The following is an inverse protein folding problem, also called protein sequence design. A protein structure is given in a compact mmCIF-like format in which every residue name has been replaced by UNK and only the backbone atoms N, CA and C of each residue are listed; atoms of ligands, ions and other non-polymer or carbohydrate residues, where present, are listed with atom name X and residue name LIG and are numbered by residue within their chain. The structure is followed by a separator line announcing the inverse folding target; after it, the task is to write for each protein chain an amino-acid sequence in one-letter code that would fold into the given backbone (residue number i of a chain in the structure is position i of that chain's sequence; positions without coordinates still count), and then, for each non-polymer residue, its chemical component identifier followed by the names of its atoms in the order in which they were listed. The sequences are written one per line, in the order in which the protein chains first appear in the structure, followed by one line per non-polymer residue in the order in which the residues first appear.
data_IF_991913646670
#
_entry.id   IF_991913646670
#
_cell.length_a   1.000
_cell.length_b   1.000
_cell.length_c   1.000
_cell.angle_alpha   90.00
_cell.angle_beta   90.00
_cell.angle_gamma   90.00
#
_symmetry.space_group_name_H-M   'P 1'
#
loop_
_entity.id
_entity.type
_entity.pdbx_description
1 polymer ?
#
# COMPACT_ATOMS: atom_id res chain seq x y z
N UNK A 1 36.69 4.43 19.23
CA UNK A 1 37.17 4.66 20.83
C UNK A 1 35.73 4.29 21.50
N UNK A 2 35.71 3.00 22.43
CA UNK A 2 34.61 2.20 23.15
C UNK A 2 34.76 3.21 24.78
N UNK A 3 33.76 4.33 24.71
CA UNK A 3 33.33 5.10 25.73
C UNK A 3 32.18 3.51 26.61
N UNK A 4 32.80 2.98 27.78
CA UNK A 4 32.48 2.08 28.38
C UNK A 4 30.83 2.28 28.96
N UNK A 5 29.88 2.84 28.60
CA UNK A 5 29.02 3.37 29.10
C UNK A 5 28.65 2.46 30.13
N UNK A 6 28.76 2.14 31.39
CA UNK A 6 28.26 1.07 32.33
C UNK A 6 27.36 1.74 32.98
N UNK A 7 26.12 2.31 32.49
CA UNK A 7 24.88 1.97 33.11
C UNK A 7 24.39 1.08 33.41
N UNK A 8 24.38 0.47 34.82
CA UNK A 8 24.17 -0.45 35.78
C UNK A 8 22.35 -0.53 35.51
N UNK A 9 21.86 0.55 35.26
CA UNK A 9 20.32 0.77 34.79
C UNK A 9 19.99 -0.14 33.52
N UNK A 10 19.96 0.82 32.51
CA UNK A 10 19.75 0.63 31.24
C UNK A 10 20.61 0.05 30.34
N UNK A 11 20.58 -1.51 31.03
CA UNK A 11 21.97 -2.48 29.83
C UNK A 11 20.85 -3.55 29.87
N UNK A 12 21.84 -4.44 28.68
CA UNK A 12 21.50 -5.85 28.38
C UNK A 12 21.63 -6.62 29.42
N UNK A 13 20.69 -8.24 30.02
CA UNK A 13 20.68 -8.79 30.91
C UNK A 13 20.47 -10.14 30.04
N UNK A 14 20.23 -11.21 31.35
CA UNK A 14 20.11 -12.69 31.08
C UNK A 14 18.59 -12.54 31.63
N UNK A 15 17.35 -13.32 31.30
CA UNK A 15 17.98 -13.88 30.22
C UNK A 15 17.24 -13.19 28.55
N UNK A 16 17.91 -13.79 28.09
CA UNK A 16 18.08 -12.59 26.79
C UNK A 16 16.45 -12.45 25.92
N UNK A 17 15.47 -13.16 26.53
CA UNK A 17 13.99 -12.63 25.90
C UNK A 17 14.12 -11.52 26.11
N UNK A 18 14.17 -11.27 27.71
CA UNK A 18 13.53 -10.55 27.99
C UNK A 18 13.89 -8.38 28.00
N UNK A 19 15.29 -8.46 26.82
CA UNK A 19 15.98 -7.75 26.22
C UNK A 19 15.37 -7.31 25.19
N UNK A 20 15.53 -5.77 25.62
CA UNK A 20 14.18 -4.97 24.16
C UNK A 20 15.20 -4.22 23.47
N UNK A 21 15.36 -4.36 22.08
CA UNK A 21 15.95 -3.97 21.03
C UNK A 21 15.71 -2.63 20.87
N UNK A 22 16.33 -1.13 21.30
CA UNK A 22 16.22 0.20 21.19
C UNK A 22 17.45 0.59 20.37
N UNK A 23 17.48 2.00 19.85
CA UNK A 23 17.88 2.79 19.06
C UNK A 23 17.98 2.21 17.51
N UNK A 24 19.37 2.04 17.43
CA UNK A 24 19.58 1.97 15.41
C UNK A 24 19.70 0.20 15.54
N UNK A 25 19.69 -0.61 16.80
CA UNK A 25 19.65 -2.17 17.07
C UNK A 25 17.51 -2.49 16.54
N UNK A 26 17.03 -1.64 16.73
CA UNK A 26 15.63 -1.41 15.99
C UNK A 26 14.91 -0.92 15.38
N UNK A 27 15.39 0.25 15.23
CA UNK A 27 15.03 1.63 14.92
C UNK A 27 13.49 1.59 14.77
N UNK A 28 13.18 1.79 16.00
CA UNK A 28 11.84 2.50 16.33
C UNK A 28 11.22 3.62 15.72
N UNK A 29 10.21 3.75 14.78
CA UNK A 29 9.71 5.06 14.87
C UNK A 29 8.54 5.32 15.38
N UNK A 30 8.09 6.66 15.24
CA UNK A 30 6.80 7.47 15.81
C UNK A 30 5.86 6.54 16.43
N UNK A 31 5.32 5.68 15.48
CA UNK A 31 4.18 4.66 15.67
C UNK A 31 4.53 3.51 16.52
N UNK A 32 5.53 3.21 16.36
CA UNK A 32 6.03 2.02 17.03
C UNK A 32 5.74 2.37 18.67
N UNK A 33 6.60 3.46 19.17
CA UNK A 33 6.41 4.26 20.42
C UNK A 33 4.90 4.51 20.77
N UNK A 34 3.85 5.36 19.73
CA UNK A 34 2.74 5.25 20.49
C UNK A 34 1.63 4.23 20.54
N UNK A 35 2.04 3.04 19.45
CA UNK A 35 1.75 1.92 20.01
C UNK A 35 1.89 1.14 21.38
N UNK A 36 3.73 1.45 21.70
CA UNK A 36 3.50 0.91 23.17
C UNK A 36 2.87 1.64 24.35
N UNK A 37 2.69 2.86 24.10
CA UNK A 37 1.78 4.06 24.90
C UNK A 37 0.68 3.45 25.09
N UNK A 38 0.06 3.02 23.67
CA UNK A 38 -1.43 2.65 23.76
C UNK A 38 -1.55 1.37 24.06
N UNK A 39 -0.35 0.24 24.13
CA UNK A 39 -0.59 -1.26 24.94
C UNK A 39 -0.06 -0.85 26.22
N UNK A 40 0.49 0.25 26.69
CA UNK A 40 0.60 0.53 28.88
C UNK A 40 -0.24 0.70 29.34
N UNK A 41 -1.40 1.71 28.55
CA UNK A 41 -2.32 2.15 28.73
C UNK A 41 -3.43 0.75 29.11
N UNK A 42 -3.81 0.78 28.08
CA UNK A 42 -4.91 -0.91 27.93
C UNK A 42 -4.47 -1.96 28.81
N UNK A 43 -3.14 -2.00 29.08
CA UNK A 43 -2.68 -3.06 30.38
C UNK A 43 -2.68 -2.72 31.73
N UNK A 44 -2.72 -1.86 31.79
CA UNK A 44 -3.03 -1.07 33.23
C UNK A 44 -4.21 -0.60 33.43
N UNK A 45 -5.26 -0.79 32.79
CA UNK A 45 -7.02 -0.22 32.63
C UNK A 45 -7.55 -1.98 33.11
N UNK A 46 -6.73 -2.69 31.93
CA UNK A 46 -7.34 -4.06 32.07
C UNK A 46 -6.74 -5.04 33.27
N UNK A 47 -5.54 -4.62 34.17
CA UNK A 47 -4.87 -5.10 34.97
C UNK A 47 -5.75 -4.60 36.49
N UNK A 48 -6.22 -2.90 36.51
CA UNK A 48 -6.75 -2.09 37.72
C UNK A 48 -8.52 -2.86 37.33
N UNK A 49 -9.24 -3.45 36.38
CA UNK A 49 -10.52 -3.80 36.18
C UNK A 49 -10.63 -5.11 37.04
N UNK A 50 -9.54 -5.93 36.09
CA UNK A 50 -9.84 -7.30 36.72
C UNK A 50 -9.64 -7.62 38.19
N UNK A 51 -9.28 -7.44 38.79
CA UNK A 51 -9.33 -7.30 40.28
C UNK A 51 -10.14 -6.25 40.85
N UNK A 52 -10.98 -5.45 40.24
CA UNK A 52 -11.61 -4.22 40.82
C UNK A 52 -11.27 -3.02 41.47
N UNK A 53 -9.90 -2.57 41.30
CA UNK A 53 -8.96 -1.71 41.50
C UNK A 53 -8.28 -2.29 43.35
N UNK A 54 -7.95 -3.16 43.56
CA UNK A 54 -7.73 -4.05 44.76
C UNK A 54 -6.31 -3.31 45.12
N UNK A 55 -5.32 -4.22 43.65
CA UNK A 55 -3.84 -4.09 43.48
C UNK A 55 -3.50 -3.02 43.10
N UNK A 56 -4.00 -2.51 42.33
CA UNK A 56 -4.06 -1.71 41.30
C UNK A 56 -5.28 -0.39 41.15
N UNK A 57 -5.18 0.38 42.51
CA UNK A 57 -6.38 1.48 42.73
C UNK A 57 -6.61 2.25 41.85
N UNK A 58 -7.37 2.45 41.20
CA UNK A 58 -7.94 3.62 40.38
C UNK A 58 -7.78 5.05 40.64
N UNK A 59 -7.64 5.52 41.73
CA UNK A 59 -7.72 6.97 42.20
C UNK A 59 -6.55 6.91 42.17
N UNK A 60 -5.42 6.22 42.11
CA UNK A 60 -4.30 6.25 41.32
C UNK A 60 -3.03 6.26 40.52
N UNK A 61 -4.10 5.33 39.71
CA UNK A 61 -3.75 4.57 38.40
C UNK A 61 -4.68 6.21 37.25
N UNK A 62 -5.25 6.57 37.56
CA UNK A 62 -6.42 7.48 36.35
C UNK A 62 -5.32 8.30 35.94
N UNK A 63 -4.71 9.05 36.88
CA UNK A 63 -3.42 10.22 36.01
C UNK A 63 -2.17 9.43 35.32
N UNK A 64 -1.40 8.36 35.77
CA UNK A 64 -0.59 7.72 34.80
C UNK A 64 -1.06 6.87 33.30
N UNK A 65 -2.70 6.38 33.43
CA UNK A 65 -3.61 5.66 32.57
C UNK A 65 -3.86 6.84 31.51
N UNK A 66 -4.16 7.95 31.49
CA UNK A 66 -4.77 9.21 31.21
C UNK A 66 -3.23 10.02 30.56
N UNK A 67 -2.17 9.96 31.01
CA UNK A 67 -1.21 11.27 30.53
C UNK A 67 -0.99 9.55 29.37
N UNK A 68 -0.51 8.60 29.80
CA UNK A 68 -0.42 7.70 28.73
C UNK A 68 -1.13 7.24 27.52
N UNK A 69 -2.68 7.14 27.70
CA UNK A 69 -3.25 7.35 26.52
C UNK A 69 -3.32 8.35 25.64
N UNK A 70 -2.85 9.75 26.48
CA UNK A 70 -2.95 11.10 25.70
C UNK A 70 -1.48 11.57 24.51
N UNK A 71 -0.67 10.56 25.50
CA UNK A 71 0.33 11.18 24.32
C UNK A 71 0.23 9.97 23.26
N UNK A 72 0.18 9.00 23.78
CA UNK A 72 0.28 7.31 22.12
C UNK A 72 -1.10 8.57 21.61
N UNK A 73 -1.72 9.20 22.08
CA UNK A 73 -2.79 10.44 20.56
C UNK A 73 -1.95 11.56 20.16
N UNK A 74 -1.04 11.84 20.55
CA UNK A 74 -0.06 13.07 20.10
C UNK A 74 1.16 12.92 19.24
N UNK A 75 1.60 11.39 19.39
CA UNK A 75 2.64 10.72 18.39
C UNK A 75 1.69 10.29 17.16
N UNK A 76 0.80 9.44 17.35
CA UNK A 76 -0.26 9.31 16.08
C UNK A 76 -0.21 10.84 15.26
N UNK A 77 -1.07 12.00 16.13
CA UNK A 77 -1.23 13.25 15.25
C UNK A 77 0.17 13.72 14.44
N UNK A 78 1.14 13.72 15.61
CA UNK A 78 2.54 14.35 15.03
C UNK A 78 3.06 13.89 13.58
N UNK A 79 2.59 12.57 13.72
CA UNK A 79 3.16 11.50 12.61
C UNK A 79 1.66 11.79 11.50
N UNK A 80 0.67 11.70 11.39
CA UNK A 80 0.08 12.28 10.50
C UNK A 80 0.16 13.58 10.12
N UNK A 81 0.77 14.57 10.69
CA UNK A 81 0.97 16.15 10.60
C UNK A 81 2.19 15.76 9.16
N UNK A 82 2.98 14.91 10.00
CA UNK A 82 4.39 14.60 8.60
C UNK A 82 3.91 14.49 7.73
N UNK A 83 3.39 13.50 7.93
CA UNK A 83 2.58 12.42 6.61
C UNK A 83 1.94 13.30 5.55
N UNK A 84 1.25 14.59 6.22
CA UNK A 84 0.87 15.11 5.19
C UNK A 84 1.87 16.30 4.48
N UNK A 85 2.49 16.28 5.65
CA UNK A 85 3.92 17.47 4.63
C UNK A 85 4.43 16.71 4.05
N UNK A 86 4.41 15.63 4.09
CA UNK A 86 5.03 14.34 2.92
C UNK A 86 4.32 14.18 1.30
N UNK A 87 2.88 14.00 1.45
CA UNK A 87 2.12 14.05 0.56
C UNK A 87 1.57 15.67 -0.29
N UNK A 88 2.04 16.68 0.11
CA UNK A 88 2.01 17.88 0.46
C UNK A 88 3.23 17.68 -0.96
N UNK A 89 4.64 17.45 -0.31
CA UNK A 89 5.35 17.60 -0.97
C UNK A 89 5.70 17.01 -2.49
N UNK A 90 5.36 15.63 -1.95
CA UNK A 90 4.82 14.76 -3.53
C UNK A 90 4.26 15.23 -4.28
N UNK A 91 3.31 16.04 -4.00
CA UNK A 91 2.14 16.90 -5.05
C UNK A 91 2.87 17.89 -5.45
N UNK A 92 3.81 18.55 -4.85
CA UNK A 92 4.56 20.19 -5.31
C UNK A 92 3.81 21.15 -4.47
N UNK A 93 2.45 20.96 -3.67
CA UNK A 93 1.82 21.77 -3.14
C UNK A 93 2.21 21.75 -1.55
N UNK A 94 3.17 22.83 -1.28
CA UNK A 94 3.40 22.71 0.07
C UNK A 94 2.37 23.14 1.18
N UNK A 95 2.24 22.61 1.88
CA UNK A 95 1.42 22.93 3.50
C UNK A 95 2.07 23.76 3.82
N UNK A 96 1.19 24.66 4.97
CA UNK A 96 1.53 25.76 5.92
C UNK A 96 1.97 25.27 7.14
N UNK A 97 3.37 26.03 7.20
CA UNK A 97 4.45 25.40 8.34
C UNK A 97 3.89 25.61 10.08
N UNK A 98 3.71 24.09 10.26
CA UNK A 98 2.94 24.18 11.87
C UNK A 98 4.10 24.69 12.72
N UNK A 99 3.48 25.57 13.54
CA UNK A 99 4.59 26.00 14.73
C UNK A 99 4.65 25.04 15.54
N UNK A 100 6.10 24.84 15.84
CA UNK A 100 6.64 23.57 16.73
C UNK A 100 6.77 24.18 18.21
N UNK A 101 6.45 25.76 18.25
CA UNK A 101 6.55 26.17 19.90
C UNK A 101 4.32 25.21 20.38
N UNK A 102 3.95 24.92 19.10
CA UNK A 102 2.53 24.38 19.46
C UNK A 102 2.49 23.06 19.00
N UNK A 103 3.84 22.68 19.11
CA UNK A 103 3.53 21.03 18.89
C UNK A 103 2.92 19.78 19.87
N UNK A 104 2.90 20.46 20.97
CA UNK A 104 2.89 19.78 22.16
C UNK A 104 0.82 20.01 22.48
N UNK A 105 0.38 21.33 21.78
CA UNK A 105 -1.35 21.41 22.18
C UNK A 105 -2.33 20.18 21.04
N UNK A 106 -2.45 19.61 21.44
CA UNK A 106 -3.70 18.54 20.67
C UNK A 106 -4.20 19.15 20.07
N UNK A 107 -5.21 20.27 20.43
CA UNK A 107 -5.94 21.11 19.45
C UNK A 107 -5.77 21.15 18.50
N UNK A 108 -4.45 22.37 18.81
CA UNK A 108 -3.86 22.89 17.35
C UNK A 108 -3.40 21.18 16.08
N UNK A 109 -2.74 20.76 16.80
CA UNK A 109 -2.34 19.49 16.03
C UNK A 109 -3.49 19.09 15.72
N UNK A 110 -4.85 18.83 15.97
CA UNK A 110 -5.74 18.52 15.62
C UNK A 110 -6.50 18.78 14.51
N UNK A 111 -6.45 19.88 14.62
CA UNK A 111 -7.23 21.18 13.66
C UNK A 111 -6.34 21.50 12.60
N UNK A 112 -4.85 21.52 12.82
CA UNK A 112 -4.25 21.59 11.68
C UNK A 112 -4.20 20.04 10.59
N UNK A 113 -4.21 18.99 11.11
CA UNK A 113 -5.11 17.74 10.77
C UNK A 113 -5.52 17.28 9.97
N UNK A 114 -7.03 17.63 10.59
CA UNK A 114 -8.36 17.85 10.40
C UNK A 114 -8.56 18.53 9.13
N UNK A 115 -8.08 19.99 9.04
CA UNK A 115 -7.88 20.86 7.91
C UNK A 115 -7.29 20.36 6.34
N UNK A 116 -5.82 20.13 7.02
CA UNK A 116 -5.09 19.55 5.45
C UNK A 116 -5.69 18.31 5.37
N UNK A 117 -6.00 17.26 5.67
CA UNK A 117 -6.51 16.09 5.68
C UNK A 117 -7.60 15.65 4.85
N UNK A 118 -8.50 16.69 4.75
CA UNK A 118 -9.97 17.33 3.84
C UNK A 118 -9.59 17.63 2.56
N UNK A 119 -8.69 18.66 2.91
CA UNK A 119 -8.03 19.21 1.24
C UNK A 119 -7.15 18.28 0.45
N UNK A 120 -6.45 17.17 1.16
CA UNK A 120 -5.55 16.55 0.31
C UNK A 120 -6.09 15.44 -0.31
N UNK A 121 -6.91 14.45 0.29
CA UNK A 121 -7.34 13.18 -0.64
C UNK A 121 -8.47 12.77 -0.22
N UNK A 122 -9.47 12.46 -0.29
CA UNK A 122 -10.83 12.05 -0.40
C UNK A 122 -10.77 11.34 0.74
N UNK A 123 -10.45 10.29 0.56
CA UNK A 123 -10.25 8.51 1.33
C UNK A 123 -9.81 9.53 3.10
N UNK A 124 -8.83 10.08 3.10
CA UNK A 124 -9.10 10.76 4.86
C UNK A 124 -10.44 11.16 5.42
N UNK A 125 -11.17 11.53 4.45
CA UNK A 125 -12.05 12.56 5.25
C UNK A 125 -12.94 11.60 6.01
N UNK A 126 -13.37 10.20 6.06
CA UNK A 126 -14.02 9.41 6.59
C UNK A 126 -13.39 9.17 8.06
N UNK A 127 -11.86 8.73 8.37
CA UNK A 127 -11.08 8.55 9.38
C UNK A 127 -10.90 10.07 9.76
N UNK A 128 -10.89 11.28 9.52
CA UNK A 128 -11.23 12.53 10.52
C UNK A 128 -12.55 12.32 11.18
N UNK A 129 -13.58 12.21 9.98
CA UNK A 129 -14.47 12.11 10.78
C UNK A 129 -15.09 11.33 12.41
N UNK A 130 -14.38 9.82 11.96
CA UNK A 130 -14.75 9.26 13.01
C UNK A 130 -13.73 9.48 14.02
N UNK A 131 -12.76 9.69 13.95
CA UNK A 131 -11.66 10.27 15.24
C UNK A 131 -12.04 11.54 15.80
N UNK A 132 -13.06 12.24 15.17
CA UNK A 132 -13.01 13.79 15.52
C UNK A 132 -13.65 13.78 16.86
N UNK A 133 -14.69 13.53 17.04
CA UNK A 133 -15.23 13.11 18.64
C UNK A 133 -14.58 12.80 19.80
N UNK A 134 -13.43 11.32 19.73
CA UNK A 134 -12.04 11.05 20.51
C UNK A 134 -11.44 12.04 20.94
N UNK A 135 -10.79 12.56 19.70
CA UNK A 135 -9.63 13.52 19.75
C UNK A 135 -9.89 14.38 20.49
N UNK A 136 -10.71 15.26 20.27
CA UNK A 136 -11.59 16.58 21.04
C UNK A 136 -12.24 16.32 22.78
N UNK A 137 -12.70 15.34 22.85
CA UNK A 137 -12.85 14.90 24.01
C UNK A 137 -11.73 14.73 24.73
N UNK A 138 -10.39 14.36 24.21
CA UNK A 138 -9.14 14.28 25.48
C UNK A 138 -8.92 15.75 24.90
N UNK A 139 -8.46 16.30 23.55
CA UNK A 139 -8.14 17.98 24.09
C UNK A 139 -8.65 18.71 24.82
N UNK A 140 -10.36 18.56 24.67
CA UNK A 140 -10.73 19.70 25.77
C UNK A 140 -10.55 18.87 27.12
N UNK A 141 -9.77 18.19 27.92
CA UNK A 141 -9.73 17.63 28.98
C UNK A 141 -7.75 17.98 29.86
N UNK A 142 -7.36 17.52 28.55
CA UNK A 142 -5.51 17.69 28.35
C UNK A 142 -4.82 18.12 26.90
N UNK A 143 -5.21 19.43 26.66
CA UNK A 143 -4.61 19.92 25.28
C UNK A 143 -2.94 20.02 25.72
N UNK A 144 -2.48 20.39 26.39
CA UNK A 144 -0.76 20.48 26.77
C UNK A 144 -0.47 19.23 27.43
N UNK A 145 -1.37 18.30 27.57
CA UNK A 145 -0.45 17.11 28.20
C UNK A 145 -0.12 17.13 30.03
N UNK A 146 -0.48 18.30 30.13
CA UNK A 146 -0.32 19.10 31.81
C UNK A 146 -1.80 18.17 32.93
N UNK A 147 -2.50 18.15 32.67
CA UNK A 147 -3.30 17.89 33.41
C UNK A 147 -3.52 16.66 34.02
N UNK A 148 -2.72 15.33 33.85
CA UNK A 148 -2.97 14.31 33.98
C UNK A 148 -1.33 14.03 34.80
N UNK A 149 -0.26 15.19 34.81
CA UNK A 149 1.09 15.22 35.35
C UNK A 149 0.99 15.81 35.94
N UNK A 150 0.30 16.78 36.33
CA UNK A 150 0.32 17.69 37.58
C UNK A 150 -1.02 18.15 38.68
N UNK A 151 -0.71 18.22 39.96
CA UNK A 151 -2.07 18.48 40.51
C UNK A 151 -2.52 19.54 40.32
N UNK A 152 -2.03 20.49 39.78
CA UNK A 152 -2.17 22.43 39.72
C UNK A 152 -1.24 22.92 38.57
N UNK A 153 -1.91 23.92 37.59
CA UNK A 153 -1.67 24.43 36.79
C UNK A 153 -0.18 25.14 37.45
N UNK A 154 0.56 26.36 36.59
CA UNK A 154 1.48 27.30 36.97
C UNK A 154 0.71 28.47 37.91
N UNK A 155 -0.03 28.67 37.76
CA UNK A 155 -1.17 29.83 38.54
C UNK A 155 -1.36 29.07 40.12
N UNK A 156 -1.23 27.39 40.54
CA UNK A 156 -1.31 26.95 41.32
C UNK A 156 -2.94 27.08 41.59
N UNK A 157 -3.58 26.63 40.79
CA UNK A 157 -4.88 26.43 40.47
C UNK A 157 -4.89 24.53 39.99
N UNK A 158 -6.06 24.44 41.11
CA UNK A 158 -6.28 22.29 40.83
C UNK A 158 -6.78 21.89 39.29
N UNK A 159 -6.13 20.90 39.30
CA UNK A 159 -6.81 20.38 37.72
C UNK A 159 -8.26 19.76 37.92
N UNK A 160 -9.00 19.65 36.86
CA UNK A 160 -10.16 18.17 37.15
C UNK A 160 -11.13 19.03 37.72
N UNK A 161 -11.67 20.15 38.16
CA UNK A 161 -12.64 20.56 39.29
C UNK A 161 -13.82 20.33 38.65
N UNK A 162 -14.19 20.17 37.39
CA UNK A 162 -15.23 20.18 36.74
C UNK A 162 -15.74 18.42 36.48
N UNK A 163 -14.73 17.50 36.85
CA UNK A 163 -15.07 16.59 36.09
C UNK A 163 -14.67 15.68 37.85
N UNK A 164 -15.44 15.17 38.60
CA UNK A 164 -15.30 14.78 39.81
C UNK A 164 -14.95 12.84 39.35
N UNK A 165 -15.05 12.70 38.57
CA UNK A 165 -15.32 11.17 38.53
C UNK A 165 -14.99 10.63 36.84
N UNK A 166 -13.86 9.66 37.04
CA UNK A 166 -13.46 8.97 35.81
C UNK A 166 -13.62 7.53 35.92
N UNK A 167 -14.19 6.73 34.93
CA UNK A 167 -14.46 4.99 35.01
C UNK A 167 -13.42 4.49 33.78
N UNK A 168 -12.99 4.07 34.40
CA UNK A 168 -11.88 2.99 34.08
C UNK A 168 -12.97 1.98 32.83
N UNK A 169 -13.78 1.30 33.42
CA UNK A 169 -14.82 0.72 32.16
C UNK A 169 -14.89 1.50 30.47
N UNK A 170 -15.47 2.78 31.14
CA UNK A 170 -15.64 3.57 30.01
C UNK A 170 -14.35 3.97 29.76
N UNK A 171 -13.24 4.64 30.08
CA UNK A 171 -11.99 4.88 29.18
C UNK A 171 -11.57 3.35 28.26
N UNK A 172 -11.44 2.36 28.75
CA UNK A 172 -11.07 1.02 27.77
C UNK A 172 -11.99 0.93 27.03
N UNK A 173 -13.41 1.16 27.29
CA UNK A 173 -14.04 0.99 25.90
C UNK A 173 -13.81 1.93 24.90
N UNK A 174 -13.79 3.20 25.16
CA UNK A 174 -13.71 4.28 24.15
C UNK A 174 -12.32 4.09 23.41
N UNK A 175 -11.36 4.14 24.33
CA UNK A 175 -9.58 3.99 24.05
C UNK A 175 -9.57 2.59 23.24
N UNK A 176 -10.49 1.33 23.18
CA UNK A 176 -10.12 0.27 22.49
C UNK A 176 -10.71 0.66 21.21
N UNK A 177 -12.13 1.59 20.78
CA UNK A 177 -12.56 1.92 20.01
C UNK A 177 -11.36 2.97 19.28
N UNK A 178 -10.88 3.68 20.02
CA UNK A 178 -10.22 4.62 19.12
C UNK A 178 -9.08 4.31 18.35
N UNK A 179 -8.14 3.13 19.12
CA UNK A 179 -7.16 2.92 18.77
C UNK A 179 -7.00 2.25 17.43
N UNK A 180 -8.38 1.37 17.05
CA UNK A 180 -8.04 1.11 15.13
C UNK A 180 -8.66 2.30 14.46
N UNK A 181 -9.00 3.19 15.05
CA UNK A 181 -9.20 4.74 13.91
C UNK A 181 -8.22 5.33 14.08
N UNK A 182 -6.94 5.20 14.65
CA UNK A 182 -6.02 5.97 14.56
C UNK A 182 -4.99 5.20 13.50
N UNK A 183 -4.60 3.72 13.52
CA UNK A 183 -4.39 3.03 13.16
C UNK A 183 -4.60 2.37 11.55
N UNK A 184 -5.56 2.58 11.25
CA UNK A 184 -6.96 2.95 10.42
C UNK A 184 -6.24 4.15 9.33
N UNK A 185 -6.06 4.84 9.81
CA UNK A 185 -5.80 6.78 8.76
C UNK A 185 -4.57 6.51 9.30
N UNK A 186 -3.30 6.05 10.14
CA UNK A 186 -2.10 5.53 9.98
C UNK A 186 -1.61 4.90 8.39
N UNK A 187 -2.37 3.56 8.43
CA UNK A 187 -2.71 3.03 7.09
C UNK A 187 -2.78 3.26 6.10
N UNK A 188 -3.29 4.22 5.98
CA UNK A 188 -4.07 4.82 5.10
C UNK A 188 -2.73 6.02 4.64
N UNK A 189 -2.94 6.72 5.27
CA UNK A 189 -1.29 7.55 4.97
C UNK A 189 -0.66 7.04 4.57
N UNK A 190 0.32 6.14 4.59
CA UNK A 190 1.60 5.17 3.94
C UNK A 190 0.96 4.59 3.03
N UNK A 191 -0.30 3.87 2.68
CA UNK A 191 -0.42 3.42 1.29
C UNK A 191 -0.67 4.84 0.23
N UNK A 192 -1.08 5.77 0.99
CA UNK A 192 -1.65 7.47 0.34
C UNK A 192 0.14 8.03 -0.12
N UNK A 193 0.79 7.75 0.64
CA UNK A 193 2.27 8.28 0.78
C UNK A 193 3.05 7.30 -0.75
N UNK A 194 2.95 6.10 -0.34
CA UNK A 194 3.64 5.26 -1.45
C UNK A 194 2.82 5.20 -3.40
N UNK A 195 1.39 5.73 -3.08
CA UNK A 195 0.66 5.63 -3.96
C UNK A 195 1.07 7.43 -4.97
N UNK A 196 1.55 8.33 -3.59
CA UNK A 196 1.69 9.63 -4.81
C UNK A 196 3.63 9.78 -5.19
N UNK A 197 4.11 8.94 -4.37
CA UNK A 197 5.54 8.67 -4.72
C UNK A 197 5.23 7.46 -6.32
N UNK A 198 4.40 7.31 -7.01
CA UNK A 198 4.10 7.11 -8.86
C UNK A 198 4.40 8.47 -9.10
N UNK A 199 3.40 8.93 -8.75
CA UNK A 199 3.70 10.13 -9.86
C UNK A 199 2.28 10.24 -10.70
N UNK A 200 1.58 9.98 -10.82
CA UNK A 200 0.25 9.49 -11.28
C UNK A 200 -0.66 10.22 -10.24
N UNK A 201 -1.27 11.82 -10.65
CA UNK A 201 -2.35 12.52 -9.98
C UNK A 201 -1.91 14.13 -10.86
N UNK A 202 -3.05 14.89 -10.73
CA UNK A 202 -3.15 16.16 -11.29
C UNK A 202 -2.66 16.96 -9.91
N UNK A 203 -2.45 18.77 -10.52
CA UNK A 203 -2.54 19.66 -9.09
C UNK A 203 -3.78 19.00 -8.30
N UNK A 204 -4.96 19.19 -8.83
CA UNK A 204 -6.01 19.03 -8.22
C UNK A 204 -6.81 17.35 -7.79
N UNK A 205 -6.46 16.69 -8.82
CA UNK A 205 -6.99 14.77 -8.60
C UNK A 205 -6.02 14.03 -8.12
N UNK A 206 -6.33 13.33 -7.05
CA UNK A 206 -5.44 11.90 -7.07
C UNK A 206 -5.89 10.75 -7.90
N UNK A 207 -5.07 9.96 -8.03
CA UNK A 207 -4.85 8.73 -8.68
C UNK A 207 -6.15 7.87 -8.31
N UNK A 208 -7.12 7.84 -7.31
CA UNK A 208 -8.21 7.23 -7.29
C UNK A 208 -9.27 8.19 -8.24
N UNK A 209 -9.03 9.65 -7.81
CA UNK A 209 -10.14 10.78 -8.56
C UNK A 209 -9.75 10.10 -10.58
N UNK A 210 -8.16 10.03 -11.04
CA UNK A 210 -7.99 9.72 -12.00
C UNK A 210 -8.82 8.36 -12.71
N UNK A 211 -9.00 7.26 -11.69
CA UNK A 211 -9.50 6.24 -11.90
C UNK A 211 -10.98 6.01 -12.33
N UNK A 212 -11.34 7.04 -11.46
CA UNK A 212 -13.14 6.99 -11.27
C UNK A 212 -13.23 8.45 -12.82
N UNK A 213 -12.39 8.75 -13.11
CA UNK A 213 -12.15 9.78 -14.27
C UNK A 213 -12.31 8.94 -15.21
N UNK A 214 -11.46 8.15 -15.45
CA UNK A 214 -11.38 6.95 -16.63
C UNK A 214 -12.27 6.48 -16.82
N UNK A 215 -13.30 5.93 -16.25
CA UNK A 215 -14.35 4.91 -15.86
C UNK A 215 -15.63 6.07 -16.30
N UNK A 216 -15.94 7.48 -16.01
CA UNK A 216 -16.93 8.00 -16.47
C UNK A 216 -16.73 8.32 -18.04
N UNK A 217 -15.13 8.61 -18.98
CA UNK A 217 -15.19 8.98 -19.32
C UNK A 217 -15.55 7.59 -20.43
N UNK A 218 -16.01 8.09 -21.91
CA UNK A 218 -16.81 7.46 -22.62
C UNK A 218 -15.47 6.85 -23.79
N UNK A 219 -15.56 5.73 -24.51
CA UNK A 219 -14.49 5.26 -25.62
C UNK A 219 -13.95 6.56 -25.91
N UNK A 220 -12.49 6.44 -26.54
CA UNK A 220 -11.70 7.53 -27.13
C UNK A 220 -12.31 7.23 -28.96
N UNK A 221 -12.50 6.91 -29.39
CA UNK A 221 -13.55 6.31 -30.63
C UNK A 221 -14.38 7.78 -30.98
N UNK A 222 -15.53 7.62 -29.85
CA UNK A 222 -16.14 8.86 -29.74
C UNK A 222 -16.20 9.97 -29.38
N UNK A 223 -14.92 10.56 -29.16
CA UNK A 223 -14.75 12.11 -28.43
C UNK A 223 -14.71 13.10 -29.68
N UNK A 224 -14.86 12.50 -30.99
CA UNK A 224 -15.36 13.62 -32.47
C UNK A 224 -17.04 13.77 -32.27
N UNK A 225 -17.74 12.99 -31.73
CA UNK A 225 -18.93 13.31 -31.59
C UNK A 225 -19.65 14.41 -30.60
N UNK A 226 -20.92 14.74 -31.19
CA UNK A 226 -21.00 16.74 -30.68
C UNK A 226 -21.15 15.66 -29.06
N UNK A 227 -21.95 14.76 -28.45
CA UNK A 227 -21.68 15.06 -27.02
C UNK A 227 -21.29 15.04 -26.52
N UNK A 228 -19.79 14.65 -26.88
CA UNK A 228 -18.53 14.86 -25.69
C UNK A 228 -18.47 16.19 -25.09
N UNK A 229 -18.47 17.16 -26.37
CA UNK A 229 -18.71 18.80 -25.37
C UNK A 229 -19.41 18.70 -23.91
N UNK A 230 -20.69 17.64 -23.83
CA UNK A 230 -22.07 17.99 -23.21
C UNK A 230 -20.65 16.98 -21.68
N UNK A 231 -20.66 16.19 -22.01
CA UNK A 231 -19.38 15.46 -21.34
C UNK A 231 -18.38 16.36 -20.60
N UNK A 232 -17.42 16.64 -21.12
CA UNK A 232 -16.30 17.80 -20.85
C UNK A 232 -16.95 18.32 -19.76
N UNK A 233 -18.47 19.21 -19.60
CA UNK A 233 -18.91 19.61 -19.15
C UNK A 233 -18.95 19.35 -17.82
N UNK A 234 -20.18 18.10 -17.92
CA UNK A 234 -20.20 17.19 -16.65
C UNK A 234 -19.31 17.21 -15.62
N UNK A 235 -18.15 16.39 -16.51
CA UNK A 235 -17.03 16.13 -15.99
C UNK A 235 -16.61 17.03 -15.01
N UNK A 236 -16.12 18.54 -15.79
CA UNK A 236 -15.57 19.81 -14.81
C UNK A 236 -16.72 19.55 -13.57
N UNK A 237 -17.53 19.59 -13.88
CA UNK A 237 -18.53 20.01 -12.69
C UNK A 237 -18.24 18.68 -11.75
N UNK A 238 -18.34 17.37 -11.79
CA UNK A 238 -18.50 16.18 -11.47
C UNK A 238 -17.17 16.31 -10.21
N UNK A 239 -15.89 16.73 -11.28
CA UNK A 239 -14.74 16.58 -10.68
C UNK A 239 -14.02 18.07 -9.91
N UNK A 240 -15.17 19.57 -9.69
CA UNK A 240 -14.68 20.43 -9.48
C UNK A 240 -13.71 21.29 -10.34
N UNK A 241 -12.81 20.88 -11.14
CA UNK A 241 -11.56 21.19 -12.24
C UNK A 241 -12.25 22.26 -13.19
N UNK A 242 -11.27 23.05 -13.63
CA UNK A 242 -11.14 23.89 -14.94
C UNK A 242 -10.63 22.92 -16.09
N UNK A 243 -11.30 23.43 -17.23
CA UNK A 243 -10.92 22.92 -18.67
C UNK A 243 -9.40 22.50 -18.91
N UNK A 244 -8.75 23.22 -18.08
CA UNK A 244 -7.20 23.50 -18.46
C UNK A 244 -6.71 21.83 -17.92
N UNK A 245 -7.20 21.43 -16.56
CA UNK A 245 -6.72 20.60 -15.86
C UNK A 245 -7.64 19.40 -16.06
N UNK A 246 -8.55 19.22 -16.54
CA UNK A 246 -9.60 18.31 -17.16
C UNK A 246 -8.62 17.53 -18.32
N UNK A 247 -7.91 18.56 -19.50
CA UNK A 247 -7.15 17.70 -20.66
C UNK A 247 -6.20 17.61 -20.02
N UNK A 248 -5.36 17.44 -18.75
CA UNK A 248 -4.19 17.23 -18.25
C UNK A 248 -4.42 16.01 -17.44
N UNK A 249 -5.73 15.91 -17.00
CA UNK A 249 -6.15 14.04 -16.68
C UNK A 249 -6.33 13.42 -17.26
N UNK A 250 -6.94 13.72 -18.23
CA UNK A 250 -7.39 13.49 -20.11
C UNK A 250 -6.08 12.58 -20.27
N UNK A 251 -5.03 13.39 -20.69
CA UNK A 251 -4.08 13.59 -21.40
C UNK A 251 -2.96 12.18 -20.24
N UNK A 252 -3.02 12.38 -18.93
CA UNK A 252 -2.32 11.41 -18.12
C UNK A 252 -2.93 10.22 -17.97
N UNK A 253 -4.79 9.83 -18.20
CA UNK A 253 -5.16 9.12 -18.06
C UNK A 253 -4.69 7.77 -19.65
N UNK A 254 -4.57 8.59 -20.68
CA UNK A 254 -4.24 8.22 -21.96
C UNK A 254 -2.70 7.22 -22.01
N UNK A 255 -1.96 7.57 -21.00
CA UNK A 255 -0.31 7.08 -20.96
C UNK A 255 -0.18 5.97 -19.81
N UNK A 256 -1.40 5.56 -19.03
CA UNK A 256 -1.36 4.53 -17.83
C UNK A 256 -2.57 3.10 -18.68
N UNK A 257 -1.81 2.58 -18.77
CA UNK A 257 -2.65 0.90 -19.21
C UNK A 257 -3.46 0.66 -18.44
N UNK A 258 -3.73 0.47 -17.15
CA UNK A 258 -4.98 0.09 -16.51
C UNK A 258 -6.01 1.40 -16.56
N UNK A 259 -5.58 2.76 -17.01
CA UNK A 259 -6.67 3.94 -17.19
C UNK A 259 -6.98 4.30 -18.62
N UNK A 260 -6.28 4.20 -19.78
CA UNK A 260 -6.12 4.33 -20.87
C UNK A 260 -7.20 2.89 -21.27
N UNK A 261 -7.15 1.57 -20.93
CA UNK A 261 -7.98 0.70 -21.42
C UNK A 261 -9.29 1.10 -21.40
N UNK A 262 -9.65 1.52 -19.82
CA UNK A 262 -11.01 1.85 -19.32
C UNK A 262 -11.96 2.53 -20.65
N UNK A 263 -11.05 3.66 -21.53
CA UNK A 263 -11.19 4.46 -22.26
C UNK A 263 -11.39 3.99 -23.49
N UNK A 264 -11.30 2.49 -23.89
CA UNK A 264 -11.24 1.69 -24.77
C UNK A 264 -9.99 1.99 -25.89
N UNK A 265 -8.94 2.54 -25.50
CA UNK A 265 -7.33 3.33 -25.99
C UNK A 265 -6.14 2.10 -25.41
N UNK A 266 -6.17 0.98 -25.09
CA UNK A 266 -4.94 0.19 -24.51
C UNK A 266 -3.72 0.73 -24.60
N UNK A 267 -2.60 1.17 -24.12
CA UNK A 267 -1.05 1.52 -24.34
C UNK A 267 -0.88 -0.23 -25.17
N UNK A 268 -0.26 -0.01 -25.62
CA UNK A 268 0.73 -1.27 -26.81
C UNK A 268 1.95 -1.43 -25.82
N UNK A 269 2.03 -2.36 -25.20
CA UNK A 269 3.64 -2.58 -24.73
C UNK A 269 4.45 -3.00 -25.83
N UNK A 270 5.66 -2.48 -25.47
CA UNK A 270 6.67 -2.11 -26.70
C UNK A 270 6.93 -4.09 -26.84
N UNK A 271 7.43 -4.54 -27.92
CA UNK A 271 7.82 -6.28 -28.44
C UNK A 271 6.72 -6.83 -27.74
N UNK A 272 5.72 -6.53 -27.32
CA UNK A 272 4.66 -7.93 -26.98
C UNK A 272 3.81 -8.65 -27.63
N UNK A 273 3.79 -9.38 -28.50
CA UNK A 273 3.09 -10.03 -29.73
C UNK A 273 2.26 -11.63 -28.96
N UNK A 274 1.19 -11.65 -29.59
CA UNK A 274 0.73 -12.60 -29.74
C UNK A 274 1.19 -14.06 -29.62
N UNK A 275 1.64 -14.12 -31.37
CA UNK A 275 2.35 -14.66 -31.54
C UNK A 275 3.95 -15.30 -30.62
N UNK A 276 4.77 -14.40 -30.03
CA UNK A 276 5.83 -14.81 -29.14
C UNK A 276 5.17 -15.74 -28.30
N UNK A 277 4.65 -14.76 -27.62
CA UNK A 277 3.68 -15.58 -26.29
C UNK A 277 2.76 -17.03 -26.40
N UNK A 278 2.66 -16.91 -27.68
CA UNK A 278 2.06 -18.37 -27.95
C UNK A 278 3.24 -19.17 -28.33
N UNK A 279 4.69 -18.82 -28.76
CA UNK A 279 5.43 -19.82 -28.85
C UNK A 279 6.16 -19.77 -28.25
N UNK A 280 6.12 -18.83 -26.37
CA UNK A 280 6.64 -18.86 -25.27
C UNK A 280 5.70 -20.41 -24.21
N UNK A 281 4.43 -20.10 -24.74
CA UNK A 281 3.64 -21.12 -23.70
C UNK A 281 3.58 -22.50 -24.26
N UNK A 282 3.58 -22.55 -25.86
CA UNK A 282 3.84 -23.48 -26.35
C UNK A 282 5.03 -24.41 -25.76
N UNK A 283 5.65 -23.68 -25.72
CA UNK A 283 7.21 -24.56 -25.28
C UNK A 283 7.24 -24.66 -23.67
N UNK A 284 6.49 -23.65 -22.83
CA UNK A 284 6.31 -24.39 -21.41
C UNK A 284 5.37 -25.47 -21.11
N UNK A 285 4.26 -25.25 -21.63
CA UNK A 285 3.27 -26.62 -22.09
C UNK A 285 3.83 -27.68 -22.16
N UNK A 286 5.27 -27.90 -23.36
CA UNK A 286 5.87 -28.86 -23.31
C UNK A 286 6.21 -29.37 -22.60
N UNK A 287 6.76 -29.02 -21.43
CA UNK A 287 7.77 -29.56 -19.95
C UNK A 287 6.67 -29.49 -18.86
N UNK A 288 5.78 -29.11 -19.22
CA UNK A 288 4.92 -28.70 -17.63
C UNK A 288 3.10 -28.72 -17.60
N UNK A 289 2.19 -29.45 -16.86
CA UNK A 289 1.33 -30.00 -17.14
C UNK A 289 0.11 -28.82 -17.27
N UNK A 290 -0.65 -28.53 -18.38
CA UNK A 290 -1.40 -27.31 -18.55
C UNK A 290 -2.13 -27.41 -17.22
N UNK A 291 -2.75 -29.14 -16.78
CA UNK A 291 -4.06 -29.54 -16.42
C UNK A 291 -3.97 -28.80 -14.54
N UNK A 292 -2.44 -28.87 -13.97
CA UNK A 292 -2.02 -28.01 -12.80
C UNK A 292 -2.73 -26.88 -13.00
N UNK A 293 -2.59 -25.90 -14.52
CA UNK A 293 -2.82 -24.33 -14.46
C UNK A 293 -4.04 -24.33 -14.06
N UNK A 294 -5.12 -25.18 -14.58
CA UNK A 294 -6.63 -25.27 -14.84
C UNK A 294 -7.02 -25.50 -13.35
N UNK A 295 -6.54 -27.13 -12.84
CA UNK A 295 -7.43 -27.44 -11.56
C UNK A 295 -6.12 -27.68 -10.64
N UNK A 296 -5.26 -26.80 -10.39
CA UNK A 296 -4.34 -26.99 -8.93
C UNK A 296 -4.57 -27.96 -7.86
N UNK A 297 -3.64 -28.67 -7.73
CA UNK A 297 -3.95 -30.07 -6.19
C UNK A 297 -3.90 -28.46 -5.36
N UNK A 298 -4.78 -29.12 -3.88
CA UNK A 298 -4.53 -28.46 -2.87
C UNK A 298 -3.38 -28.21 -2.39
N UNK A 299 -2.88 -27.73 -1.41
CA UNK A 299 -1.75 -27.28 -0.60
C UNK A 299 -1.51 -28.48 -0.14
N UNK A 300 -0.25 -29.02 -0.34
CA UNK A 300 0.68 -29.98 0.31
C UNK A 300 1.90 -30.19 0.77
N UNK A 301 2.18 -31.40 1.42
CA UNK A 301 3.50 -31.08 1.97
C UNK A 301 4.16 -31.58 1.33
N UNK A 302 5.51 -30.85 0.56
CA UNK A 302 6.85 -31.38 -0.50
C UNK A 302 7.37 -32.36 0.54
N UNK A 303 7.47 -33.20 -0.47
CA UNK A 303 8.54 -34.87 -0.10
C UNK A 303 10.15 -34.84 -0.18
N UNK A 304 10.81 -35.35 -0.11
CA UNK A 304 12.37 -35.19 -0.25
C UNK A 304 12.42 -35.63 -2.06
N UNK A 305 11.40 -37.04 -1.66
CA UNK A 305 10.76 -37.59 -3.48
C UNK A 305 10.59 -35.94 -4.73
N UNK A 306 10.09 -35.00 -3.78
CA UNK A 306 8.98 -34.42 -4.95
C UNK A 306 10.49 -33.46 -5.07
N UNK A 307 11.16 -33.14 -4.28
CA UNK A 307 12.62 -32.54 -4.35
C UNK A 307 13.51 -32.76 -4.70
N UNK A 308 13.65 -34.20 -5.04
CA UNK A 308 15.12 -34.91 -5.91
C UNK A 308 14.27 -35.38 -7.46
N UNK A 309 12.79 -35.01 -7.59
CA UNK A 309 12.03 -35.09 -9.14
C UNK A 309 12.36 -33.79 -9.76
N UNK A 310 11.65 -32.80 -8.54
CA UNK A 310 11.74 -31.45 -9.16
C UNK A 310 13.22 -31.28 -9.79
N UNK A 311 14.61 -31.61 -9.25
CA UNK A 311 16.14 -31.41 -9.77
C UNK A 311 16.14 -32.25 -11.40
N UNK A 312 15.68 -33.39 -11.29
CA UNK A 312 15.92 -34.41 -12.22
C UNK A 312 15.55 -32.90 -13.90
N UNK A 313 14.33 -32.60 -13.90
CA UNK A 313 14.15 -31.59 -14.83
C UNK A 313 14.60 -30.58 -15.25
N UNK A 314 15.84 -30.75 -14.58
CA UNK A 314 16.44 -29.05 -14.82
C UNK A 314 17.56 -29.36 -16.03
N UNK A 315 17.85 -30.48 -16.53
CA UNK A 315 18.64 -30.76 -17.64
C UNK A 315 17.70 -30.57 -19.00
N UNK A 316 16.42 -31.39 -19.10
CA UNK A 316 14.98 -30.51 -19.98
C UNK A 316 14.89 -29.45 -20.06
N UNK A 317 14.63 -28.42 -19.50
CA UNK A 317 14.42 -26.97 -19.26
C UNK A 317 15.93 -26.35 -19.79
N UNK A 318 16.68 -26.88 -19.87
CA UNK A 318 18.22 -25.89 -20.63
C UNK A 318 17.75 -26.25 -22.42
N UNK A 319 17.65 -27.46 -22.03
CA UNK A 319 17.25 -27.44 -23.84
C UNK A 319 16.20 -26.99 -24.59
N UNK A 320 14.61 -26.82 -23.52
CA UNK A 320 13.59 -26.01 -24.00
C UNK A 320 14.33 -24.51 -24.30
N UNK A 321 15.15 -24.26 -23.21
CA UNK A 321 15.67 -23.12 -23.34
C UNK A 321 16.14 -22.49 -24.41
N UNK A 322 17.21 -23.43 -25.14
CA UNK A 322 17.61 -23.58 -26.19
C UNK A 322 16.86 -23.51 -27.86
N UNK A 323 15.76 -24.22 -27.12
CA UNK A 323 14.99 -24.34 -28.73
C UNK A 323 14.36 -23.17 -28.85
N UNK A 324 13.45 -22.26 -27.85
CA UNK A 324 12.95 -20.91 -28.12
C UNK A 324 13.69 -20.08 -27.97
N UNK A 325 15.07 -19.76 -27.58
CA UNK A 325 15.83 -19.07 -28.27
C UNK A 325 16.34 -18.68 -29.32
N UNK A 326 15.55 -19.37 -30.48
CA UNK A 326 15.53 -19.54 -31.79
C UNK A 326 14.35 -19.34 -32.28
N UNK A 327 13.21 -18.76 -31.68
CA UNK A 327 11.96 -18.58 -31.85
C UNK A 327 10.96 -16.95 -31.21
N UNK A 328 12.17 -16.57 -30.65
CA UNK A 328 11.52 -15.54 -29.64
C UNK A 328 13.13 -14.86 -29.63
N UNK A 329 12.86 -13.32 -29.74
CA UNK A 329 14.10 -12.68 -29.74
C UNK A 329 13.71 -12.00 -28.64
N UNK A 330 15.22 -11.84 -28.05
CA UNK A 330 15.78 -11.12 -26.20
C UNK A 330 14.30 -10.09 -26.05
N UNK A 331 14.02 -8.73 -26.58
CA UNK A 331 13.33 -8.24 -26.53
C UNK A 331 11.97 -8.43 -26.43
N UNK A 332 11.21 -9.58 -27.36
CA UNK A 332 10.20 -9.83 -26.51
C UNK A 332 9.78 -10.29 -25.23
N UNK A 333 10.96 -11.20 -25.38
CA UNK A 333 11.58 -12.13 -24.05
C UNK A 333 11.50 -11.40 -22.67
N UNK A 334 12.12 -9.88 -22.98
CA UNK A 334 11.85 -8.89 -22.14
C UNK A 334 10.52 -8.12 -21.81
N UNK A 335 9.40 -8.46 -22.86
CA UNK A 335 8.05 -7.81 -22.50
C UNK A 335 7.38 -9.31 -21.47
N UNK A 336 7.87 -10.44 -22.13
CA UNK A 336 7.71 -11.72 -21.35
C UNK A 336 7.53 -11.67 -19.74
N UNK A 337 8.86 -11.19 -19.72
CA UNK A 337 9.28 -11.30 -17.97
C UNK A 337 8.75 -10.24 -17.62
N UNK A 338 8.50 -8.89 -17.97
CA UNK A 338 7.52 -8.14 -17.39
C UNK A 338 6.60 -8.25 -16.66
N UNK A 339 5.63 -9.02 -17.73
CA UNK A 339 4.38 -9.50 -17.85
C UNK A 339 4.63 -10.38 -16.72
N UNK A 340 5.70 -11.17 -16.22
CA UNK A 340 5.50 -12.29 -15.44
C UNK A 340 6.19 -11.61 -14.12
N UNK A 341 7.26 -11.06 -13.78
CA UNK A 341 7.10 -10.39 -12.59
C UNK A 341 6.66 -9.24 -12.35
N UNK A 342 5.64 -8.72 -13.01
CA UNK A 342 4.81 -7.31 -12.35
C UNK A 342 4.02 -7.70 -11.32
N UNK A 343 3.40 -8.97 -11.36
CA UNK A 343 2.28 -9.23 -10.15
C UNK A 343 2.86 -9.50 -8.93
N UNK A 344 4.46 -9.18 -8.96
CA UNK A 344 5.07 -8.75 -7.26
C UNK A 344 5.13 -7.57 -6.87
N UNK A 345 5.10 -6.53 -7.79
CA UNK A 345 5.57 -5.17 -7.79
C UNK A 345 3.83 -4.51 -7.46
N UNK A 346 4.02 -3.29 -7.18
CA UNK A 346 2.80 -2.13 -6.70
C UNK A 346 2.16 -2.45 -7.78
N UNK A 347 0.80 -2.82 -7.63
CA UNK A 347 -0.21 -2.26 -9.11
C UNK A 347 -0.72 -1.72 -10.02
N UNK A 348 0.31 -0.61 -10.30
CA UNK A 348 -0.02 0.53 -11.29
C UNK A 348 0.92 0.42 -12.56
N UNK A 349 0.81 1.28 -13.48
CA UNK A 349 1.13 1.34 -14.55
C UNK A 349 2.67 1.41 -14.44
N UNK A 350 3.28 2.09 -13.64
CA UNK A 350 4.31 3.00 -13.68
C UNK A 350 5.49 1.84 -12.75
N UNK A 351 4.78 0.92 -12.10
CA UNK A 351 5.71 -0.11 -11.67
C UNK A 351 5.94 -0.98 -12.44
N UNK A 352 4.73 -0.94 -13.63
CA UNK A 352 5.44 -2.16 -15.02
C UNK A 352 6.69 -1.47 -15.68
N UNK A 353 6.17 -0.55 -16.12
CA UNK A 353 7.22 0.29 -17.08
C UNK A 353 8.54 -0.11 -16.52
N UNK A 354 8.47 0.69 -14.85
CA UNK A 354 9.72 0.16 -14.43
C UNK A 354 10.20 -1.27 -14.24
N UNK A 355 9.68 -2.40 -14.27
CA UNK A 355 10.17 -3.66 -14.34
C UNK A 355 10.07 -4.45 -15.77
N UNK A 356 9.43 -3.29 -16.91
CA UNK A 356 9.73 -3.46 -18.16
C UNK A 356 11.40 -2.56 -18.73
N UNK A 357 11.80 -1.75 -18.23
CA UNK A 357 12.61 -1.34 -18.31
C UNK A 357 13.96 -1.46 -17.91
N UNK A 358 13.96 -2.50 -16.69
CA UNK A 358 14.52 -3.38 -16.31
C UNK A 358 15.49 -4.31 -17.06
N UNK A 359 14.25 -5.50 -17.65
CA UNK A 359 14.26 -6.33 -18.61
C UNK A 359 14.62 -5.91 -19.52
N UNK A 360 14.44 -4.94 -20.47
CA UNK A 360 14.67 -4.36 -22.19
C UNK A 360 16.34 -4.00 -21.84
N UNK A 361 16.80 -3.66 -20.48
CA UNK A 361 17.96 -3.21 -20.38
C UNK A 361 18.69 -5.05 -20.21
N UNK A 362 18.12 -5.66 -19.43
CA UNK A 362 19.12 -7.01 -19.44
C UNK A 362 18.98 -7.87 -21.02
N UNK A 363 17.60 -7.59 -22.13
CA UNK A 363 17.91 -8.03 -23.54
C UNK A 363 19.13 -7.34 -23.99
N UNK A 364 19.20 -6.24 -23.73
CA UNK A 364 20.44 -5.63 -24.73
C UNK A 364 22.02 -6.73 -24.43
N UNK A 365 22.17 -6.91 -23.36
CA UNK A 365 22.93 -8.01 -22.75
C UNK A 365 22.65 -9.60 -23.63
N UNK A 366 21.29 -10.32 -23.23
CA UNK A 366 21.17 -10.92 -24.04
C UNK A 366 21.38 -11.22 -25.64
N UNK A 367 21.62 -10.10 -26.40
CA UNK A 367 21.74 -10.11 -27.86
C UNK A 367 22.97 -10.35 -28.28
N UNK A 368 24.37 -9.79 -26.92
CA UNK A 368 25.70 -10.11 -27.24
C UNK A 368 25.91 -11.46 -26.29
N UNK A 369 25.06 -12.23 -25.70
CA UNK A 369 25.63 -13.66 -25.23
C UNK A 369 24.73 -14.28 -25.07
N UNK A 370 24.43 -15.06 -25.92
CA UNK A 370 23.64 -16.07 -26.47
C UNK A 370 23.39 -16.88 -25.31
N UNK A 371 24.40 -17.35 -24.98
CA UNK A 371 24.29 -18.64 -24.00
C UNK A 371 23.44 -17.82 -22.68
N UNK A 372 24.19 -16.72 -22.25
CA UNK A 372 23.36 -16.63 -20.96
C UNK A 372 21.65 -15.73 -21.27
N UNK A 373 21.38 -15.78 -22.80
CA UNK A 373 19.84 -15.98 -23.31
C UNK A 373 18.89 -16.97 -22.59
N UNK A 374 19.73 -18.12 -23.53
CA UNK A 374 19.22 -19.28 -23.52
C UNK A 374 18.98 -19.77 -22.01
N UNK A 375 20.04 -19.51 -21.06
CA UNK A 375 20.01 -20.01 -19.49
C UNK A 375 19.00 -18.88 -18.64
N UNK A 376 18.24 -17.96 -19.47
CA UNK A 376 17.46 -17.37 -18.81
C UNK A 376 15.95 -17.83 -19.19
N UNK A 377 15.58 -17.93 -20.49
CA UNK A 377 14.74 -18.73 -21.17
C UNK A 377 14.96 -19.81 -20.13
N UNK A 378 15.86 -20.84 -20.06
CA UNK A 378 15.69 -22.22 -19.28
C UNK A 378 15.26 -21.56 -17.91
N UNK A 379 15.51 -21.28 -17.44
CA UNK A 379 14.84 -20.85 -15.83
C UNK A 379 13.60 -20.14 -16.15
N UNK A 380 13.05 -19.61 -16.77
CA UNK A 380 11.65 -19.37 -17.28
C UNK A 380 10.68 -20.46 -17.01
N UNK A 381 11.30 -21.41 -17.95
CA UNK A 381 10.40 -22.66 -18.27
C UNK A 381 10.15 -23.43 -16.87
N UNK A 382 10.91 -23.32 -16.18
CA UNK A 382 10.38 -23.76 -14.73
C UNK A 382 9.93 -23.34 -13.52
N UNK A 383 8.80 -21.96 -14.27
CA UNK A 383 8.36 -21.51 -13.63
C UNK A 383 6.90 -21.80 -13.40
N UNK A 384 6.41 -22.07 -12.71
CA UNK A 384 4.99 -23.00 -12.06
C UNK A 384 4.13 -22.16 -12.41
N UNK A 385 4.03 -20.44 -12.10
CA UNK A 385 2.58 -19.87 -12.37
C UNK A 385 2.77 -18.91 -13.07
N UNK A 386 3.37 -19.22 -14.69
CA UNK A 386 3.60 -18.35 -15.65
C UNK A 386 2.04 -17.75 -16.21
N UNK A 387 0.67 -18.72 -16.14
CA UNK A 387 -0.16 -18.39 -16.46
C UNK A 387 -0.96 -17.32 -15.93
N UNK A 388 -0.57 -18.27 -14.27
CA UNK A 388 -1.13 -17.04 -13.66
C UNK A 388 -1.27 -15.67 -13.67
N UNK A 389 0.32 -15.70 -13.37
CA UNK A 389 1.65 -13.97 -13.57
C UNK A 389 0.86 -13.44 -14.83
N UNK A 390 0.96 -14.17 -15.61
CA UNK A 390 1.10 -13.29 -17.44
C UNK A 390 -0.14 -12.96 -17.11
N UNK A 391 -1.46 -13.67 -17.16
CA UNK A 391 -3.04 -13.58 -18.00
C UNK A 391 -2.94 -12.36 -16.50
N UNK A 392 -2.42 -12.08 -15.27
CA UNK A 392 -3.05 -11.08 -14.23
C UNK A 392 -2.29 -9.55 -14.97
N UNK A 393 -1.26 -9.87 -15.45
CA UNK A 393 -0.17 -8.79 -16.04
C UNK A 393 -1.17 -7.99 -16.98
N UNK A 394 -1.63 -8.88 -17.87
CA UNK A 394 -1.96 -8.30 -19.26
C UNK A 394 -3.86 -7.84 -18.75
N UNK A 395 -4.18 -8.67 -18.02
CA UNK A 395 -5.94 -7.86 -17.68
C UNK A 395 -5.40 -6.82 -17.33
N UNK A 396 -4.70 -6.83 -16.18
CA UNK A 396 -4.55 -5.62 -15.22
C UNK A 396 -4.16 -4.34 -16.30
N UNK A 397 -3.09 -4.45 -17.16
CA UNK A 397 -2.76 -3.89 -17.81
C UNK A 397 -3.62 -3.32 -19.67
N UNK A 398 -4.70 -3.81 -19.30
CA UNK A 398 -6.22 -3.60 -20.67
C UNK A 398 -5.18 -4.34 -21.72
N UNK A 399 -4.62 -5.40 -21.95
CA UNK A 399 -4.08 -6.11 -23.09
C UNK A 399 -5.66 -6.94 -23.29
N UNK A 400 -6.67 -7.01 -23.45
CA UNK A 400 -7.35 -7.58 -23.73
C UNK A 400 -7.67 -8.44 -24.92
N UNK A 401 -7.17 -8.22 -25.48
CA UNK A 401 -7.23 -8.80 -27.15
C UNK A 401 -6.49 -10.24 -27.08
N UNK A 402 -4.98 -9.75 -26.06
CA UNK A 402 -3.87 -10.65 -26.58
C UNK A 402 -4.55 -11.77 -25.09
N UNK A 403 -5.04 -11.08 -24.13
CA UNK A 403 -5.35 -11.94 -23.42
C UNK A 403 -6.57 -13.28 -23.25
N UNK A 404 -7.46 -12.63 -24.46
CA UNK A 404 -8.64 -13.56 -25.00
C UNK A 404 -8.26 -14.68 -26.12
N UNK A 405 -7.04 -14.11 -26.56
CA UNK A 405 -6.33 -14.70 -27.59
C UNK A 405 -5.43 -16.33 -26.26
N UNK A 406 -4.98 -15.88 -25.42
CA UNK A 406 -4.24 -16.25 -24.88
C UNK A 406 -5.07 -17.74 -24.00
N UNK A 407 -6.00 -17.10 -23.66
CA UNK A 407 -7.60 -17.70 -22.83
C UNK A 407 -8.05 -18.83 -23.74
N UNK A 408 -8.09 -18.62 -24.64
CA UNK A 408 -8.82 -19.59 -26.16
C UNK A 408 -8.21 -20.28 -26.54
N UNK A 409 -7.12 -19.86 -26.70
CA UNK A 409 -5.78 -21.01 -27.44
C UNK A 409 -5.71 -22.13 -26.35
N UNK A 410 -5.22 -21.74 -24.85
CA UNK A 410 -4.99 -22.81 -24.23
C UNK A 410 -6.02 -23.54 -23.40
N UNK A 411 -7.37 -23.18 -23.48
CA UNK A 411 -8.91 -23.39 -23.48
C UNK A 411 -8.51 -23.17 -21.48
N UNK A 412 -8.51 -21.97 -21.48
CA UNK A 412 -8.52 -21.56 -20.14
C UNK A 412 -9.47 -21.26 -19.36
N UNK A 413 -10.22 -21.20 -20.26
CA UNK A 413 -12.03 -20.90 -19.79
C UNK A 413 -12.35 -21.29 -18.40
N UNK A 414 -12.43 -22.43 -17.97
CA UNK A 414 -12.73 -23.24 -16.75
C UNK A 414 -12.08 -22.73 -15.32
N UNK A 415 -10.62 -22.11 -15.34
CA UNK A 415 -9.76 -21.29 -14.59
C UNK A 415 -9.97 -19.98 -14.87
N UNK A 416 -10.49 -19.34 -15.51
CA UNK A 416 -10.49 -17.60 -15.67
C UNK A 416 -11.02 -16.93 -14.61
N UNK A 417 -11.88 -17.40 -13.87
CA UNK A 417 -11.87 -16.78 -12.80
C UNK A 417 -10.98 -16.65 -11.54
N UNK A 418 -10.46 -17.95 -11.49
CA UNK A 418 -9.07 -17.72 -10.43
C UNK A 418 -8.17 -17.30 -11.06
N UNK A 419 -7.97 -17.39 -12.33
CA UNK A 419 -6.57 -16.70 -13.07
C UNK A 419 -6.24 -15.42 -12.51
N UNK A 420 -7.51 -14.74 -12.66
CA UNK A 420 -7.81 -12.91 -12.94
C UNK A 420 -8.52 -12.69 -11.90
N UNK A 421 -8.93 -13.02 -10.71
CA UNK A 421 -9.10 -13.06 -9.32
C UNK A 421 -8.62 -12.02 -8.66
N UNK A 422 -7.54 -11.98 -8.99
CA UNK A 422 -6.35 -11.11 -7.92
C UNK A 422 -6.50 -9.44 -8.93
N UNK A 423 -6.47 -10.01 -10.37
CA UNK A 423 -6.27 -8.58 -11.53
C UNK A 423 -7.49 -7.71 -11.06
N UNK A 424 -8.86 -8.42 -11.25
CA UNK A 424 -10.09 -7.98 -10.72
C UNK A 424 -10.59 -7.21 -9.28
N UNK A 425 -9.57 -7.80 -8.59
CA UNK A 425 -9.45 -7.14 -6.62
C UNK A 425 -8.71 -5.93 -7.17
N UNK A 426 -7.30 -5.88 -7.67
CA UNK A 426 -6.59 -4.17 -7.74
C UNK A 426 -7.54 -3.65 -8.47
N UNK A 427 -8.18 -3.59 -9.78
CA UNK A 427 -8.58 -3.07 -11.22
C UNK A 427 -9.87 -2.61 -10.22
N UNK A 428 -10.70 -2.90 -9.00
CA UNK A 428 -11.72 -2.44 -8.20
C UNK A 428 -11.26 -0.74 -7.74
N UNK A 429 -12.35 -0.16 -8.26
CA UNK A 429 -12.33 1.15 -7.61
C UNK A 429 -13.12 0.86 -6.21
N UNK A 430 -12.76 1.50 -5.29
CA UNK A 430 -12.95 1.91 -3.77
C UNK A 430 -14.45 2.85 -4.10
N UNK A 431 -15.31 2.26 -3.68
CA UNK A 431 -16.91 3.06 -4.05
C UNK A 431 -16.85 4.14 -3.08
#
# INVERSE_FOLDING_TARGET
MNLSFANKTFMGGEPTWANACVGDNGTPGAIDYAKGFASAANTLLDSAIADQGLNLPVDTLVYPVCFTMRHAIELFLKKFKEDLAEIGALRCVALPVFDQVASHDLNRIWTYVKTHALATDERLVAHVNQLDEYITDVAALDATGQVFRYPSDVDNKKHLTSIGIINFLVLKRRFKQLQPLLEGLNRTFVDLIEEYRWGTFTASLSRLQLRKLASDLPARSRWGEAFFDQVRVDLKTKYKVSSRELCRAIKLIQTRHEMAACIGAPVPIPRLSVAALERFFDKWCAANDLQLVIDPPPPRFVSLTDIAEALRYDVNRQDLGIGLAAEIDPDEFAAINALFYFESEAPVSEAFERVLAIYQREADGYKANLAAYQQSLGHMMGKIRVFDRILYSLDFLGQTEILEAIIQRYGLEPARRRLLEKSNIMKAIPT
#
